data_IF_287728687303
#
_entry.id   IF_287728687303
#
_cell.length_a   1.000
_cell.length_b   1.000
_cell.length_c   1.000
_cell.angle_alpha   90.00
_cell.angle_beta   90.00
_cell.angle_gamma   90.00
#
_symmetry.space_group_name_H-M   'P 1'
#
loop_
_entity.id
_entity.type
_entity.pdbx_description
1 polymer ?
#
# COMPACT_ATOMS: atom_id res chain seq x y z
N UNK A 1 -31.21 12.77 23.02
CA UNK A 1 -29.98 13.21 23.36
C UNK A 1 -29.00 12.79 22.90
N UNK A 2 -29.17 12.39 21.67
CA UNK A 2 -28.60 11.24 20.94
C UNK A 2 -27.71 11.65 19.62
N UNK A 3 -27.72 12.64 18.70
CA UNK A 3 -28.06 13.08 17.40
C UNK A 3 -26.07 13.89 17.78
N UNK A 4 -25.74 14.62 18.80
CA UNK A 4 -24.91 14.94 18.93
C UNK A 4 -23.85 14.07 19.31
N UNK A 5 -23.89 12.76 20.11
CA UNK A 5 -23.21 11.69 20.17
C UNK A 5 -22.87 11.00 18.70
N UNK A 6 -23.66 11.00 17.69
CA UNK A 6 -23.87 10.15 16.44
C UNK A 6 -22.55 10.79 15.69
N UNK A 7 -22.68 12.58 15.65
CA UNK A 7 -21.92 13.37 14.98
C UNK A 7 -20.45 12.97 15.27
N UNK A 8 -20.03 13.14 16.94
CA UNK A 8 -18.98 12.91 16.85
C UNK A 8 -18.04 11.69 16.64
N UNK A 9 -18.92 10.77 16.85
CA UNK A 9 -18.18 9.01 16.52
C UNK A 9 -18.18 8.92 14.95
N UNK A 10 -18.98 10.14 14.39
CA UNK A 10 -18.52 9.90 12.84
C UNK A 10 -17.71 10.87 12.17
N UNK A 11 -17.45 11.81 12.68
CA UNK A 11 -16.15 12.48 12.25
C UNK A 11 -14.60 12.06 13.09
N UNK A 12 -14.27 10.82 14.06
CA UNK A 12 -13.76 10.24 14.50
C UNK A 12 -13.46 9.45 13.55
N UNK A 13 -14.62 8.32 12.96
CA UNK A 13 -14.17 7.52 12.11
C UNK A 13 -13.73 8.36 10.50
N UNK A 14 -14.46 9.07 10.03
CA UNK A 14 -13.54 9.69 9.12
C UNK A 14 -12.36 9.86 8.81
N UNK A 15 -12.09 10.32 9.93
CA UNK A 15 -10.39 10.94 10.08
C UNK A 15 -9.68 9.96 10.56
N UNK A 16 -10.04 8.76 10.74
CA UNK A 16 -9.12 8.10 11.00
C UNK A 16 -8.99 7.06 9.70
N UNK A 17 -9.97 6.64 8.81
CA UNK A 17 -9.98 6.40 7.24
C UNK A 17 -8.86 7.25 6.46
N UNK A 18 -9.76 8.54 6.79
CA UNK A 18 -8.46 9.60 6.26
C UNK A 18 -7.19 9.64 6.38
N UNK A 19 -6.79 9.66 7.33
CA UNK A 19 -5.42 9.40 8.05
C UNK A 19 -4.64 8.43 7.38
N UNK A 20 -5.50 7.13 7.59
CA UNK A 20 -4.85 5.54 7.31
C UNK A 20 -4.32 5.74 5.44
N UNK A 21 -5.79 6.35 5.04
CA UNK A 21 -5.18 6.04 3.37
C UNK A 21 -4.18 7.31 3.03
N UNK A 22 -4.02 8.46 3.52
CA UNK A 22 -2.87 9.46 3.54
C UNK A 22 -1.26 8.81 3.49
N UNK A 23 -1.36 8.22 5.03
CA UNK A 23 -0.35 7.82 5.29
C UNK A 23 -0.07 6.29 4.38
N UNK A 24 -1.12 5.47 3.94
CA UNK A 24 -0.15 4.56 2.92
C UNK A 24 0.38 5.13 1.38
N UNK A 25 -0.06 6.36 1.13
CA UNK A 25 0.55 6.94 0.01
C UNK A 25 1.79 6.75 -0.08
N UNK A 26 2.69 7.41 1.05
CA UNK A 26 4.00 7.44 0.70
C UNK A 26 5.01 6.24 0.80
N UNK A 27 4.58 5.11 1.49
CA UNK A 27 4.59 4.13 1.38
C UNK A 27 4.57 3.25 0.26
N UNK A 28 3.46 2.96 -0.40
CA UNK A 28 3.07 2.59 -1.63
C UNK A 28 3.86 3.16 -2.97
N UNK A 29 3.99 4.47 -2.88
CA UNK A 29 5.80 5.31 -3.61
C UNK A 29 6.60 4.92 -2.88
N UNK A 30 7.28 4.27 -1.98
CA UNK A 30 8.48 3.83 -1.82
C UNK A 30 8.02 2.23 -2.24
N UNK A 31 6.96 1.57 -2.67
CA UNK A 31 6.88 0.16 -3.03
C UNK A 31 7.64 0.22 -4.59
N UNK A 32 7.24 1.15 -5.41
CA UNK A 32 8.15 1.06 -6.77
C UNK A 32 8.93 2.09 -7.14
N UNK A 33 9.01 3.23 -6.07
CA UNK A 33 10.86 4.51 -5.81
C UNK A 33 12.02 3.07 -5.69
N UNK A 34 11.85 2.01 -4.94
CA UNK A 34 13.23 1.76 -4.71
C UNK A 34 13.79 0.47 -5.88
N UNK A 35 13.06 -0.04 -6.53
CA UNK A 35 13.41 -1.16 -7.59
C UNK A 35 13.57 0.09 -8.48
N UNK A 36 13.00 1.20 -8.72
CA UNK A 36 13.05 1.84 -9.92
C UNK A 36 14.72 2.46 -9.80
N UNK A 37 14.93 2.75 -8.27
CA UNK A 37 16.22 3.49 -8.21
C UNK A 37 17.48 2.58 -8.12
N UNK A 38 17.48 1.08 -7.84
CA UNK A 38 17.60 0.21 -7.58
C UNK A 38 18.59 -0.54 -9.18
N UNK A 39 17.38 -0.15 -10.56
CA UNK A 39 17.52 -0.21 -11.77
C UNK A 39 18.96 0.56 -12.54
N UNK A 40 18.57 1.86 -11.90
CA UNK A 40 19.20 2.94 -11.88
C UNK A 40 20.77 2.67 -11.35
N UNK A 41 20.96 1.99 -10.45
CA UNK A 41 22.39 1.98 -10.24
C UNK A 41 22.18 2.41 -8.89
N UNK A 42 21.46 3.07 -8.58
CA UNK A 42 21.54 4.12 -7.33
C UNK A 42 22.03 3.19 -5.90
N UNK A 43 23.30 3.77 -5.50
CA UNK A 43 22.85 3.24 -4.22
C UNK A 43 23.56 1.76 -4.31
N UNK A 44 24.29 1.22 -5.32
CA UNK A 44 24.89 0.06 -5.32
C UNK A 44 26.45 -0.70 -4.17
N UNK A 45 26.42 -1.30 -3.67
CA UNK A 45 27.59 -1.42 -2.83
C UNK A 45 28.63 -1.85 -3.56
N UNK A 46 30.20 -1.37 -3.41
CA UNK A 46 31.26 -1.78 -4.19
C UNK A 46 31.32 -3.16 -3.38
N UNK A 47 31.57 -3.99 -4.70
CA UNK A 47 31.78 -5.01 -5.10
C UNK A 47 30.77 -6.05 -5.11
N UNK A 48 29.04 -5.36 -5.52
CA UNK A 48 28.17 -5.85 -6.28
C UNK A 48 27.71 -5.80 -7.40
N UNK A 49 27.01 -6.87 -8.05
CA UNK A 49 26.62 -6.09 -9.60
C UNK A 49 25.43 -4.88 -9.81
N UNK A 50 25.32 -4.43 -10.60
CA UNK A 50 23.62 -3.88 -10.31
C UNK A 50 22.50 -4.80 -10.94
N UNK A 51 22.65 -6.31 -11.34
CA UNK A 51 21.97 -6.86 -11.61
C UNK A 51 21.22 -7.73 -9.89
N UNK A 52 22.27 -7.94 -8.81
CA UNK A 52 21.88 -8.58 -8.02
C UNK A 52 21.44 -7.51 -7.09
N UNK A 53 21.84 -5.90 -7.29
CA UNK A 53 21.20 -4.89 -6.42
C UNK A 53 20.14 -4.59 -6.57
N UNK A 54 19.44 -4.77 -7.56
CA UNK A 54 18.25 -4.66 -8.85
C UNK A 54 17.39 -5.95 -8.49
N UNK A 55 17.81 -7.32 -8.16
CA UNK A 55 17.12 -8.34 -7.50
C UNK A 55 16.59 -8.31 -5.95
N UNK A 56 18.05 -7.68 -4.86
CA UNK A 56 17.10 -7.35 -4.04
C UNK A 56 16.44 -6.66 -3.07
N UNK A 57 16.47 -5.61 -4.38
CA UNK A 57 15.19 -4.49 -4.07
C UNK A 57 13.65 -5.00 -4.50
N UNK A 58 13.62 -5.88 -4.79
CA UNK A 58 12.39 -6.60 -4.70
C UNK A 58 11.27 -7.25 -3.55
N UNK A 59 12.35 -7.50 -2.71
CA UNK A 59 12.36 -8.02 -1.11
C UNK A 59 11.81 -6.65 -0.86
N UNK A 60 12.24 -5.60 -0.92
CA UNK A 60 11.97 -4.14 -0.15
C UNK A 60 10.63 -3.60 -0.85
N UNK A 61 10.09 -3.81 -1.94
CA UNK A 61 8.69 -3.47 -2.45
C UNK A 61 8.23 -4.52 -2.07
N UNK A 62 8.50 -5.80 -1.76
CA UNK A 62 7.32 -6.81 -1.50
C UNK A 62 6.38 -5.94 0.40
N UNK A 63 8.02 -6.14 1.00
CA UNK A 63 7.92 -5.41 2.50
C UNK A 63 6.88 -4.39 2.77
N UNK A 64 7.75 -3.34 1.47
CA UNK A 64 6.61 -2.01 1.64
C UNK A 64 4.93 -2.15 1.13
N UNK A 65 4.67 -3.55 0.44
CA UNK A 65 3.70 -3.73 -0.03
C UNK A 65 2.48 -3.96 1.06
N UNK A 66 3.12 -5.22 1.09
CA UNK A 66 2.66 -6.13 2.75
C UNK A 66 2.26 -5.33 3.75
N UNK A 67 3.11 -3.85 4.17
CA UNK A 67 3.12 -3.30 5.21
C UNK A 67 1.64 -2.48 4.86
N UNK A 68 1.40 -2.17 3.48
CA UNK A 68 0.15 -1.24 2.87
C UNK A 68 -0.82 -2.14 3.04
N UNK A 69 -0.94 -3.23 2.88
CA UNK A 69 -2.17 -4.10 3.23
C UNK A 69 -2.01 -4.05 4.55
N UNK A 70 -1.68 -4.38 5.51
CA UNK A 70 -1.44 -4.78 6.88
C UNK A 70 -2.07 -3.58 7.48
N UNK A 71 -1.70 -2.12 7.16
CA UNK A 71 -2.51 -0.87 7.58
C UNK A 71 -3.94 -0.82 7.24
N UNK A 72 -4.32 -1.15 5.75
CA UNK A 72 -5.24 -1.05 5.16
C UNK A 72 -6.47 -2.48 5.99
N UNK A 73 -5.88 -3.01 5.64
CA UNK A 73 -6.23 -4.53 6.83
C UNK A 73 -7.09 -4.27 8.00
N UNK A 74 -6.69 -3.35 9.04
CA UNK A 74 -6.57 -2.82 10.22
C UNK A 74 -8.15 -1.65 10.34
N UNK A 75 -8.22 -1.02 9.19
CA UNK A 75 -9.22 -0.32 8.90
C UNK A 75 -10.74 -0.88 7.61
N UNK A 76 -10.64 -2.01 7.13
CA UNK A 76 -11.60 -2.88 6.77
C UNK A 76 -12.78 -2.71 7.60
N UNK A 77 -13.01 -2.92 8.64
CA UNK A 77 -13.93 -3.19 9.46
C UNK A 77 -14.49 -2.07 9.36
N UNK A 78 -13.86 -0.73 9.12
CA UNK A 78 -14.71 0.43 9.71
C UNK A 78 -15.30 0.77 8.03
N UNK A 79 -14.95 0.10 6.80
CA UNK A 79 -15.36 0.52 5.89
C UNK A 79 -16.19 -0.68 5.52
N UNK A 80 -16.05 -2.23 5.59
CA UNK A 80 -16.51 -2.97 5.17
C UNK A 80 -17.72 -3.40 6.56
N UNK A 81 -18.49 -2.41 6.57
CA UNK A 81 -19.51 -2.36 7.76
C UNK A 81 -20.14 -3.61 7.98
N UNK A 82 -20.35 -4.31 9.01
CA UNK A 82 -20.56 -5.87 9.05
C UNK A 82 -21.60 -5.13 10.53
N UNK A 83 -23.15 -5.47 10.16
CA UNK A 83 -23.74 -5.06 11.23
C UNK A 83 -25.15 -3.97 10.71
N UNK A 84 -25.94 -3.74 12.05
CA UNK A 84 -26.90 -2.43 11.66
C UNK A 84 -26.59 -1.31 11.94
N UNK A 85 -26.20 -0.15 10.81
CA UNK A 85 -25.54 0.54 10.60
C UNK A 85 -26.68 2.04 9.75
N UNK A 86 -26.44 3.28 10.76
CA UNK A 86 -26.87 4.26 9.89
C UNK A 86 -26.74 4.65 8.33
N UNK A 87 -28.12 5.43 7.87
CA UNK A 87 -27.60 5.67 6.59
C UNK A 87 -26.49 6.73 6.07
N UNK A 88 -25.98 7.34 7.30
CA UNK A 88 -24.67 8.22 6.94
C UNK A 88 -23.33 7.06 6.67
N UNK A 89 -23.37 6.17 7.91
CA UNK A 89 -22.15 5.46 7.73
C UNK A 89 -21.42 4.82 6.62
N UNK A 90 -23.24 4.77 5.39
CA UNK A 90 -22.70 3.88 4.36
C UNK A 90 -22.21 5.00 3.52
N UNK A 91 -22.78 6.12 3.56
CA UNK A 91 -22.22 7.12 2.26
C UNK A 91 -20.88 7.02 2.83
N UNK A 92 -19.98 7.44 3.76
CA UNK A 92 -19.05 7.29 3.89
C UNK A 92 -17.83 6.42 3.52
N UNK A 93 -18.32 5.09 3.76
CA UNK A 93 -18.01 3.81 3.25
C UNK A 93 -18.15 3.25 1.98
N UNK A 94 -19.06 4.24 1.18
CA UNK A 94 -19.27 4.32 -0.21
C UNK A 94 -18.29 5.36 -1.01
N UNK A 95 -17.92 6.28 0.01
CA UNK A 95 -17.13 6.90 -1.19
C UNK A 95 -15.79 6.86 -0.42
N UNK A 96 -15.42 6.23 0.79
CA UNK A 96 -13.85 5.78 0.82
C UNK A 96 -13.53 4.13 -0.18
N UNK A 97 -14.67 3.61 0.05
CA UNK A 97 -14.49 2.69 -0.57
C UNK A 97 -13.57 2.07 -2.34
N UNK A 98 -13.85 3.18 -2.72
CA UNK A 98 -13.47 2.98 -4.31
C UNK A 98 -11.57 3.41 -4.22
N UNK A 99 -11.04 4.12 -3.49
CA UNK A 99 -9.45 4.85 -2.84
C UNK A 99 -9.29 3.86 -2.31
N UNK A 100 -9.97 3.20 -1.41
CA UNK A 100 -9.67 2.05 -0.57
C UNK A 100 -9.08 0.87 -1.10
N UNK A 101 -10.31 0.74 -2.52
CA UNK A 101 -9.87 -0.96 -3.41
C UNK A 101 -8.90 -0.58 -3.88
N UNK A 102 -8.42 0.20 -4.58
CA UNK A 102 -7.01 1.28 -5.89
C UNK A 102 -6.11 1.06 -4.81
N UNK A 103 -6.18 1.09 -3.83
CA UNK A 103 -4.80 1.08 -3.07
C UNK A 103 -4.55 -0.44 -2.19
N UNK A 104 -5.48 -1.06 -2.20
CA UNK A 104 -5.18 -2.74 -2.12
C UNK A 104 -4.91 -2.83 -3.24
N UNK A 105 -5.43 -3.22 -4.13
CA UNK A 105 -4.88 -3.95 -5.68
C UNK A 105 -3.48 -3.14 -5.84
N UNK A 106 -3.31 -2.08 -5.49
CA UNK A 106 -1.47 -1.27 -6.63
C UNK A 106 -1.09 -1.85 -5.23
N UNK A 107 -1.27 -2.45 -4.10
CA UNK A 107 -0.53 -2.83 -2.90
C UNK A 107 -0.31 -4.12 -3.29
N UNK A 108 -0.83 -5.11 -3.96
CA UNK A 108 -1.33 -6.57 -4.20
C UNK A 108 -0.31 -6.92 -5.52
N UNK A 109 -0.69 -5.47 -6.58
CA UNK A 109 0.30 -6.36 -7.92
C UNK A 109 1.32 -5.62 -7.40
N UNK A 110 2.03 -5.03 -6.48
CA UNK A 110 3.11 -4.14 -5.64
C UNK A 110 4.09 -6.05 -4.92
N UNK A 111 3.51 -6.55 -4.37
CA UNK A 111 3.95 -7.39 -3.68
C UNK A 111 4.19 -9.18 -4.97
N UNK A 112 3.42 -8.64 -5.53
CA UNK A 112 3.52 -9.70 -6.80
C UNK A 112 4.39 -9.40 -7.36
N UNK A 113 4.94 -8.05 -7.96
CA UNK A 113 5.84 -7.53 -9.11
C UNK A 113 7.02 -7.81 -8.13
N UNK A 114 6.77 -7.67 -6.93
CA UNK A 114 8.35 -7.04 -5.85
C UNK A 114 9.09 -8.71 -5.74
N UNK A 115 7.93 -9.91 -5.79
CA UNK A 115 8.27 -11.26 -5.48
C UNK A 115 9.05 -11.48 -6.56
N UNK A 116 8.45 -11.32 -8.14
CA UNK A 116 9.24 -11.30 -9.42
C UNK A 116 10.46 -11.14 -9.65
N UNK A 117 10.64 -9.82 -9.06
CA UNK A 117 12.09 -8.92 -9.15
C UNK A 117 12.66 -9.89 -7.91
N UNK A 118 12.40 -10.09 -6.79
CA UNK A 118 13.13 -10.87 -5.74
C UNK A 118 13.91 -12.02 -6.43
N UNK A 119 12.81 -12.40 -6.68
CA UNK A 119 13.77 -14.57 -7.56
C UNK A 119 13.70 -13.85 -8.88
N UNK A 120 13.86 -13.34 -9.88
CA UNK A 120 13.78 -12.84 -11.18
C UNK A 120 14.77 -11.79 -11.63
N UNK A 121 15.23 -10.78 -11.00
CA UNK A 121 15.67 -9.62 -11.00
C UNK A 121 17.26 -9.55 -11.91
N UNK A 122 17.83 -10.71 -11.46
CA UNK A 122 19.18 -10.11 -12.00
C UNK A 122 19.27 -11.21 -13.53
N UNK A 123 17.80 -11.67 -14.02
CA UNK A 123 17.65 -12.53 -15.21
C UNK A 123 17.37 -11.02 -16.00
N UNK A 124 16.14 -10.10 -15.69
CA UNK A 124 15.44 -9.04 -15.99
C UNK A 124 16.38 -8.31 -16.48
N UNK A 125 17.36 -7.70 -15.61
CA UNK A 125 18.31 -6.80 -15.88
C UNK A 125 19.45 -7.09 -17.24
N UNK A 126 20.02 -8.40 -17.01
CA UNK A 126 20.79 -8.71 -18.10
C UNK A 126 20.13 -9.12 -19.30
N UNK A 127 18.21 -9.24 -19.27
CA UNK A 127 18.28 -9.72 -20.60
C UNK A 127 17.70 -7.94 -21.50
N UNK A 128 18.23 -6.86 -20.48
CA UNK A 128 17.77 -5.61 -21.07
C UNK A 128 18.97 -4.99 -21.17
N UNK A 129 20.12 -5.00 -20.78
CA UNK A 129 21.44 -4.44 -21.46
C UNK A 129 22.62 -5.16 -22.10
#
# INVERSE_FOLDING_TARGET
>A
MDDHSDEQGMAENEVVIRKALLWSIPLLMMTFILPILSFNGFMVPTGESNALWFQRSGSLMVICAVWVEFKLFRISGDIFLSGLWTSHEVVIAERYKTPFQAVKYIALAGAVLGTVIWGYGDILRNFTT
#
